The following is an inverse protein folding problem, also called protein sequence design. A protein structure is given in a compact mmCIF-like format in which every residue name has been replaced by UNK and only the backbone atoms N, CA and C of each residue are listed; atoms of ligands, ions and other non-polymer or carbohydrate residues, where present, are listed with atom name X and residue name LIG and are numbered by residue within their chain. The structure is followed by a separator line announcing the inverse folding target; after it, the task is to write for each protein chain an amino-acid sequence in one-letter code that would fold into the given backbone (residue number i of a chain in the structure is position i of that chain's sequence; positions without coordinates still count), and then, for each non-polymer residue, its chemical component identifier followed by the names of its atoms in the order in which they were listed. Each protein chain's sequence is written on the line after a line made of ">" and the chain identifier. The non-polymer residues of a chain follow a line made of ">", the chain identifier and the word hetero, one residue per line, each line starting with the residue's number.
data_IF_177137847495
#
_entry.id   IF_177137847495
#
_cell.length_a   1.000
_cell.length_b   1.000
_cell.length_c   1.000
_cell.angle_alpha   90.00
_cell.angle_beta   90.00
_cell.angle_gamma   90.00
#
_symmetry.space_group_name_H-M   'P 1'
#
loop_
_entity.id
_entity.type
_entity.pdbx_description
1 polymer ?
#
# COMPACT_ATOMS: atom_id res chain seq x y z
N UNK A 1 -6.14 4.98 2.12
CA UNK A 1 -6.05 4.11 3.07
C UNK A 1 -5.07 5.45 3.85
N UNK A 2 -5.06 5.53 5.48
CA UNK A 2 -4.00 6.76 5.58
C UNK A 2 -2.25 5.18 6.56
N UNK A 3 -1.44 5.51 5.79
CA UNK A 3 -0.53 4.48 6.21
C UNK A 3 -0.02 6.10 7.35
N UNK A 4 0.94 5.31 8.28
CA UNK A 4 1.72 6.26 9.17
C UNK A 4 2.72 5.70 9.30
N UNK A 5 3.65 6.58 10.05
CA UNK A 5 5.05 6.02 10.56
C UNK A 5 5.41 4.99 11.03
N UNK A 6 4.21 4.07 11.38
CA UNK A 6 4.65 3.04 12.23
C UNK A 6 4.69 1.27 11.11
N UNK A 7 4.23 2.00 9.74
CA UNK A 7 3.61 1.13 8.71
C UNK A 7 5.27 0.92 8.20
N UNK A 8 5.68 1.60 8.55
CA UNK A 8 7.37 2.14 7.33
C UNK A 8 8.62 1.71 8.80
N UNK A 9 8.87 0.13 8.38
CA UNK A 9 10.10 -0.60 9.15
C UNK A 9 11.04 -0.77 8.07
N UNK A 10 12.26 -0.03 8.13
CA UNK A 10 13.52 -0.17 7.49
C UNK A 10 14.20 -1.10 7.74
N UNK A 11 14.00 -1.56 9.43
CA UNK A 11 15.03 -3.38 9.49
C UNK A 11 14.45 -4.32 8.90
N UNK A 12 13.00 -4.65 8.35
CA UNK A 12 12.43 -5.30 7.69
C UNK A 12 12.81 -5.66 6.08
N UNK A 13 14.12 -4.57 5.74
CA UNK A 13 14.18 -4.43 4.45
C UNK A 13 15.69 -4.47 4.52
N UNK A 14 16.65 -5.41 3.37
CA UNK A 14 17.99 -5.22 3.69
C UNK A 14 18.47 -4.17 2.56
N UNK A 15 19.78 -3.82 2.46
CA UNK A 15 20.40 -2.94 1.36
C UNK A 15 20.06 -2.88 0.13
N UNK A 16 19.80 -3.87 -0.41
CA UNK A 16 19.59 -3.62 -2.04
C UNK A 16 17.93 -3.44 -1.83
N UNK A 17 17.16 -4.04 -0.95
CA UNK A 17 15.84 -3.44 -0.97
C UNK A 17 15.37 -1.92 -0.99
N UNK A 18 16.48 -1.75 -0.09
CA UNK A 18 16.42 -0.07 0.56
C UNK A 18 16.67 0.83 -0.63
N UNK A 19 17.83 0.62 -1.36
CA UNK A 19 18.09 1.24 -2.55
C UNK A 19 17.14 0.92 -3.63
N UNK A 20 16.53 -0.43 -3.98
CA UNK A 20 14.92 -0.17 -4.38
C UNK A 20 14.23 0.67 -4.23
N UNK A 21 14.20 0.75 -3.02
CA UNK A 21 13.10 1.46 -2.84
C UNK A 21 13.16 3.24 -2.64
N UNK A 22 14.65 3.26 -2.43
CA UNK A 22 15.17 5.32 -3.47
C UNK A 22 14.44 5.19 -4.87
N UNK A 23 15.38 4.42 -5.02
CA UNK A 23 15.09 4.28 -7.14
C UNK A 23 13.27 4.66 -7.18
N UNK A 24 12.74 3.91 -6.96
CA UNK A 24 10.96 4.06 -6.74
C UNK A 24 10.74 5.21 -6.33
N UNK A 25 11.15 5.57 -5.22
CA UNK A 25 10.73 7.01 -5.05
C UNK A 25 11.56 8.40 -5.66
N UNK A 26 12.38 8.20 -5.93
CA UNK A 26 12.86 8.96 -7.07
C UNK A 26 12.14 9.07 -8.30
N UNK A 27 11.42 7.87 -8.92
CA UNK A 27 10.40 7.84 -9.86
C UNK A 27 9.56 8.26 -9.77
N UNK A 28 8.73 8.39 -8.72
CA UNK A 28 7.48 9.22 -7.72
C UNK A 28 7.96 10.61 -8.26
N UNK A 29 8.91 11.29 -8.01
CA UNK A 29 9.56 12.71 -8.18
C UNK A 29 9.66 13.04 -9.64
N UNK A 30 9.36 12.19 -10.49
CA UNK A 30 10.13 12.47 -11.56
C UNK A 30 11.20 12.66 -11.99
N UNK A 31 12.31 12.04 -11.63
CA UNK A 31 13.69 11.65 -11.85
C UNK A 31 13.30 10.63 -13.08
N UNK A 32 14.33 11.00 -14.03
CA UNK A 32 14.02 10.13 -15.32
C UNK A 32 15.89 10.19 -15.94
N UNK A 33 16.20 8.86 -16.68
CA UNK A 33 17.27 8.32 -17.27
C UNK A 33 17.74 7.90 -15.89
N UNK A 34 17.07 6.87 -14.92
CA UNK A 34 18.10 6.55 -14.14
C UNK A 34 18.79 5.29 -14.26
N UNK A 35 19.91 5.25 -13.59
CA UNK A 35 20.79 4.18 -14.12
C UNK A 35 21.35 3.34 -12.32
N UNK A 36 20.92 2.65 -12.19
CA UNK A 36 20.87 1.67 -11.11
C UNK A 36 22.05 1.08 -10.90
N UNK A 37 23.30 1.40 -10.36
CA UNK A 37 24.28 0.57 -10.64
C UNK A 37 24.69 -0.46 -8.95
N UNK A 38 24.50 -1.62 -9.83
CA UNK A 38 24.94 -3.03 -8.88
C UNK A 38 26.33 -3.66 -9.41
N UNK A 39 27.10 -3.52 -8.10
CA UNK A 39 28.16 -4.20 -8.41
C UNK A 39 29.68 -3.45 -8.10
N UNK A 40 30.93 -4.14 -7.66
CA UNK A 40 32.04 -3.85 -7.03
C UNK A 40 32.72 -2.57 -7.33
N UNK A 41 32.37 -2.21 -8.13
CA UNK A 41 33.03 -0.78 -8.85
C UNK A 41 31.53 0.65 -8.85
N UNK A 42 31.45 0.84 -7.93
CA UNK A 42 30.10 1.70 -7.53
C UNK A 42 30.25 3.36 -8.05
N UNK A 43 32.07 3.46 -8.48
CA UNK A 43 32.79 4.71 -8.44
C UNK A 43 31.71 6.05 -7.97
N UNK A 44 31.37 5.55 -6.38
CA UNK A 44 30.84 6.69 -5.15
C UNK A 44 29.29 7.20 -5.34
N UNK A 45 28.46 6.38 -6.04
CA UNK A 45 27.29 6.17 -5.85
C UNK A 45 26.04 5.46 -6.54
N UNK A 46 25.46 4.74 -6.18
CA UNK A 46 24.19 4.02 -6.21
C UNK A 46 23.41 3.72 -6.90
N UNK A 47 22.98 4.98 -7.05
CA UNK A 47 21.75 5.54 -8.43
C UNK A 47 22.33 6.79 -9.10
N UNK A 48 22.77 7.17 -10.02
CA UNK A 48 22.72 8.30 -10.95
C UNK A 48 21.55 8.32 -11.67
N UNK A 49 20.83 10.02 -11.86
CA UNK A 49 19.68 10.28 -11.96
C UNK A 49 19.63 11.48 -13.07
N UNK A 50 18.74 12.08 -13.47
CA UNK A 50 18.79 13.29 -14.28
C UNK A 50 17.14 14.00 -13.76
N UNK A 51 17.14 15.39 -13.79
CA UNK A 51 15.69 15.52 -13.71
C UNK A 51 16.34 17.12 -14.61
N UNK A 52 14.70 17.19 -15.60
CA UNK A 52 14.76 18.23 -16.27
C UNK A 52 13.80 19.43 -15.27
N UNK A 53 15.20 20.73 -15.42
CA UNK A 53 13.84 21.69 -14.44
C UNK A 53 13.13 22.80 -16.03
N UNK A 54 11.91 23.17 -15.38
CA UNK A 54 11.60 23.87 -16.62
C UNK A 54 11.44 24.87 -15.58
N UNK A 55 11.24 26.32 -16.37
CA UNK A 55 11.03 27.17 -15.51
C UNK A 55 10.01 28.12 -16.78
N UNK A 56 9.77 29.39 -16.14
CA UNK A 56 8.90 30.28 -17.15
C UNK A 56 9.41 30.94 -17.42
N UNK A 57 10.46 31.39 -17.05
CA UNK A 57 11.66 32.07 -17.74
C UNK A 57 12.96 31.80 -18.09
N UNK A 58 13.34 30.64 -17.47
CA UNK A 58 14.78 30.27 -18.71
C UNK A 58 14.02 29.05 -19.48
N UNK A 59 15.42 28.64 -20.72
CA UNK A 59 14.92 27.38 -21.68
C UNK A 59 15.44 26.05 -20.64
N UNK A 60 14.54 24.84 -20.75
CA UNK A 60 14.45 23.69 -19.87
C UNK A 60 16.07 23.74 -20.09
N UNK A 61 16.57 23.12 -18.69
CA UNK A 61 17.85 22.35 -18.72
C UNK A 61 17.63 21.03 -18.02
N UNK A 62 18.69 20.37 -17.77
CA UNK A 62 19.05 18.93 -17.43
C UNK A 62 19.74 19.23 -16.10
N UNK A 63 19.38 18.56 -15.05
CA UNK A 63 20.72 18.14 -13.83
C UNK A 63 21.05 17.12 -13.69
N UNK A 64 22.14 16.63 -13.41
CA UNK A 64 22.30 15.25 -13.36
C UNK A 64 22.58 15.40 -11.75
N UNK A 65 22.20 14.45 -11.37
CA UNK A 65 22.35 13.69 -9.69
C UNK A 65 23.11 12.87 -9.71
N UNK A 66 23.19 12.48 -8.27
CA UNK A 66 24.32 11.64 -8.31
C UNK A 66 23.82 11.13 -6.31
N UNK A 67 23.18 9.89 -6.34
CA UNK A 67 22.34 9.54 -5.15
C UNK A 67 22.76 8.37 -4.27
N UNK A 68 23.26 8.74 -3.27
CA UNK A 68 23.96 7.34 -2.33
C UNK A 68 22.58 7.23 -1.13
N UNK A 69 22.24 5.71 -1.24
CA UNK A 69 21.17 5.36 -0.49
C UNK A 69 22.28 4.46 0.72
N UNK A 70 22.05 5.33 2.00
CA UNK A 70 22.37 4.10 2.67
C UNK A 70 21.33 3.45 3.84
N UNK A 71 21.41 2.42 4.27
CA UNK A 71 20.85 1.33 5.31
C UNK A 71 21.29 0.88 6.38
N UNK A 72 20.78 2.35 7.77
CA UNK A 72 21.50 1.73 8.34
C UNK A 72 20.78 1.99 9.43
N UNK A 73 20.89 1.57 10.75
CA UNK A 73 19.98 1.74 11.97
C UNK A 73 20.54 2.70 12.93
N UNK A 74 21.41 3.12 13.20
CA UNK A 74 22.79 3.72 14.09
C UNK A 74 23.17 5.19 12.95
N UNK A 75 23.51 6.05 13.57
CA UNK A 75 24.01 7.53 12.97
C UNK A 75 25.05 6.82 12.11
N UNK A 76 25.17 7.82 10.08
CA UNK A 76 25.61 7.12 9.60
C UNK A 76 27.57 8.43 9.63
N UNK A 77 28.35 7.58 9.67
CA UNK A 77 30.10 8.30 10.33
C UNK A 77 30.42 8.28 8.82
N UNK A 78 31.32 9.77 9.25
CA UNK A 78 32.07 10.44 8.16
C UNK A 78 32.15 9.73 7.15
N UNK A 79 33.47 8.57 7.56
CA UNK A 79 33.99 7.58 6.42
C UNK A 79 33.00 7.23 5.07
N UNK A 80 31.95 6.83 5.72
CA UNK A 80 31.14 6.26 4.66
C UNK A 80 30.58 7.27 3.42
N UNK A 81 31.00 8.61 3.66
CA UNK A 81 30.53 9.52 2.85
C UNK A 81 31.61 10.52 1.99
N UNK A 82 32.50 10.76 2.70
CA UNK A 82 33.58 11.63 1.85
C UNK A 82 34.09 11.17 0.84
N UNK A 83 34.30 9.78 0.27
CA UNK A 83 34.57 8.94 -0.90
C UNK A 83 33.80 9.44 -1.56
N UNK A 84 32.07 9.14 -1.65
CA UNK A 84 30.97 9.32 -2.52
C UNK A 84 30.64 10.61 -3.01
N UNK A 85 31.04 12.29 -2.36
CA UNK A 85 30.87 13.40 -2.47
C UNK A 85 32.47 13.67 -3.18
N UNK A 86 33.65 12.99 -3.28
CA UNK A 86 34.53 13.44 -4.10
C UNK A 86 34.63 12.67 -5.22
N UNK A 87 33.84 11.71 -5.44
CA UNK A 87 33.16 11.39 -6.60
C UNK A 87 32.23 12.13 -7.09
N UNK A 88 30.96 12.20 -6.42
CA UNK A 88 30.29 13.37 -7.26
C UNK A 88 31.11 14.56 -7.76
N UNK A 89 32.13 15.09 -6.84
CA UNK A 89 33.01 16.58 -7.19
C UNK A 89 33.89 16.40 -8.75
N UNK A 90 34.36 14.80 -8.74
CA UNK A 90 35.04 14.44 -9.83
C UNK A 90 34.32 14.43 -11.28
N UNK A 91 33.45 13.42 -11.49
CA UNK A 91 32.22 14.16 -12.55
C UNK A 91 31.30 14.96 -12.45
N UNK A 92 31.75 16.01 -11.67
CA UNK A 92 30.81 17.26 -11.76
C UNK A 92 29.45 17.02 -11.98
N UNK A 93 28.91 16.37 -10.80
CA UNK A 93 27.75 16.18 -10.93
C UNK A 93 27.16 17.45 -10.58
N UNK A 94 25.83 18.07 -10.62
CA UNK A 94 25.01 19.00 -10.44
C UNK A 94 24.42 19.14 -8.91
N UNK A 95 24.26 17.85 -8.43
CA UNK A 95 23.69 17.74 -7.56
C UNK A 95 23.95 16.23 -6.99
N UNK A 96 24.37 16.38 -5.57
CA UNK A 96 24.78 14.77 -4.67
C UNK A 96 23.43 14.90 -3.96
N UNK A 97 22.51 13.77 -3.60
CA UNK A 97 21.66 13.29 -2.59
C UNK A 97 22.09 12.17 -1.81
N UNK A 98 21.93 12.52 -0.48
CA UNK A 98 21.93 11.35 0.90
C UNK A 98 20.69 11.27 0.91
N UNK A 99 20.43 9.55 0.89
CA UNK A 99 18.98 9.51 1.19
C UNK A 99 19.76 8.11 2.63
N UNK A 100 19.16 8.43 3.84
CA UNK A 100 19.45 7.22 4.91
C UNK A 100 18.58 6.96 5.96
N UNK A 101 18.19 5.90 6.02
CA UNK A 101 17.44 5.46 6.74
C UNK A 101 17.05 5.25 7.72
N UNK A 102 18.05 5.98 8.55
CA UNK A 102 18.32 6.49 9.99
C UNK A 102 18.52 7.71 9.93
N UNK A 103 20.04 8.29 10.58
CA UNK A 103 20.52 9.74 10.60
C UNK A 103 21.92 9.71 10.67
N UNK A 104 22.40 10.98 10.27
CA UNK A 104 23.68 11.08 10.12
C UNK A 104 24.42 11.57 11.77
N UNK A 105 25.76 10.87 11.81
CA UNK A 105 26.28 11.60 13.18
C UNK A 105 26.63 13.24 12.94
N UNK A 106 26.63 13.90 13.72
CA UNK A 106 27.02 15.23 14.38
C UNK A 106 28.15 15.77 13.70
N UNK A 107 29.28 14.93 13.93
CA UNK A 107 30.40 14.87 12.80
C UNK A 107 30.38 15.00 11.31
N UNK A 108 29.60 14.27 10.64
CA UNK A 108 28.43 13.96 9.04
C UNK A 108 28.49 14.79 8.93
N UNK A 109 27.29 15.26 10.20
CA UNK A 109 26.60 16.75 9.72
C UNK A 109 27.62 18.10 9.12
N UNK A 110 28.77 18.58 10.74
CA UNK A 110 29.39 19.64 10.80
C UNK A 110 30.13 19.57 9.03
N UNK A 111 30.80 18.70 8.68
CA UNK A 111 31.47 18.11 7.38
C UNK A 111 30.56 18.50 6.61
N UNK A 112 29.14 17.80 6.21
CA UNK A 112 28.40 18.03 4.95
C UNK A 112 27.75 19.64 4.48
N UNK A 113 27.62 20.46 5.86
CA UNK A 113 27.51 21.65 6.02
C UNK A 113 28.82 22.22 5.31
N UNK A 114 29.61 22.11 5.60
CA UNK A 114 30.75 22.48 5.29
C UNK A 114 30.94 22.79 3.62
N UNK A 115 31.36 21.16 3.41
CA UNK A 115 30.78 20.46 2.00
C UNK A 115 29.99 21.65 1.11
N UNK A 116 28.55 21.75 1.68
CA UNK A 116 27.53 22.50 1.05
C UNK A 116 28.05 23.93 0.67
N UNK A 117 29.24 24.24 1.03
CA UNK A 117 29.51 25.67 0.62
C UNK A 117 30.53 25.80 0.20
N UNK A 118 31.41 24.83 0.19
CA UNK A 118 32.87 25.04 -0.66
C UNK A 118 32.45 24.09 -2.12
N UNK A 119 31.86 22.94 -2.07
CA UNK A 119 31.59 22.02 -3.01
C UNK A 119 30.62 22.88 -4.66
N UNK A 120 30.77 22.72 -5.73
CA UNK A 120 30.68 23.49 -6.72
C UNK A 120 29.06 22.83 -7.27
N UNK A 121 28.56 21.92 -6.48
CA UNK A 121 27.04 21.41 -6.75
C UNK A 121 26.78 21.23 -5.06
N UNK A 122 25.27 20.97 -5.54
CA UNK A 122 24.39 21.16 -3.82
C UNK A 122 24.14 19.91 -3.87
N UNK A 123 24.45 19.56 -2.27
CA UNK A 123 24.33 18.54 -1.33
C UNK A 123 22.67 18.35 -0.84
N UNK A 124 22.56 17.72 -0.71
CA UNK A 124 20.97 17.04 -0.34
C UNK A 124 21.01 16.16 0.45
N UNK A 125 20.07 15.70 1.52
CA UNK A 125 20.04 14.65 3.06
C UNK A 125 18.93 14.58 3.40
N UNK A 126 18.30 13.51 3.36
CA UNK A 126 17.20 12.89 3.80
C UNK A 126 17.34 11.53 4.50
N UNK A 127 16.52 12.41 5.79
CA UNK A 127 17.21 11.11 7.23
C UNK A 127 16.28 10.20 7.20
N UNK A 128 15.73 9.31 8.22
CA UNK A 128 14.66 8.24 8.21
C UNK A 128 13.65 8.84 8.59
N UNK A 129 13.37 10.15 9.12
CA UNK A 129 12.21 10.70 9.75
C UNK A 129 11.65 11.20 8.41
N UNK A 130 12.48 12.47 7.89
CA UNK A 130 11.76 12.92 6.24
C UNK A 130 11.70 11.48 5.59
N UNK A 131 12.18 10.86 4.80
CA UNK A 131 12.06 9.92 4.14
C UNK A 131 10.69 8.99 4.45
N UNK A 132 10.58 8.90 5.63
CA UNK A 132 9.16 7.99 6.33
C UNK A 132 7.82 8.76 5.48
N UNK A 133 8.28 10.40 6.00
CA UNK A 133 7.09 11.31 5.27
C UNK A 133 7.14 11.27 4.09
N UNK A 134 8.24 11.54 2.91
CA UNK A 134 8.10 11.18 2.12
C UNK A 134 7.24 9.88 0.97
N UNK A 135 7.58 9.13 2.24
CA UNK A 135 6.73 7.88 1.58
C UNK A 135 5.68 7.40 1.70
N UNK A 136 5.15 8.19 2.73
CA UNK A 136 3.51 8.24 2.90
C UNK A 136 2.79 9.26 1.93
N UNK A 137 3.27 9.86 1.16
CA UNK A 137 3.04 10.49 0.02
C UNK A 137 2.54 9.29 -1.04
N UNK A 138 3.09 8.12 -1.16
CA UNK A 138 3.21 7.32 -1.92
C UNK A 138 3.05 5.79 -1.18
N UNK A 139 1.48 5.64 -0.98
CA UNK A 139 1.42 4.18 -0.78
C UNK A 139 1.15 3.06 -1.27
N UNK A 140 1.48 3.27 -2.65
CA UNK A 140 1.69 1.60 -3.53
C UNK A 140 3.60 1.21 -2.90
N UNK A 141 4.44 2.46 -2.58
CA UNK A 141 5.54 1.78 -2.16
C UNK A 141 5.62 1.38 -1.07
N UNK A 142 4.76 1.97 -0.12
CA UNK A 142 4.54 0.97 1.50
C UNK A 142 4.62 -0.13 1.07
N UNK A 143 3.50 -0.61 0.15
CA UNK A 143 2.82 -1.63 0.09
C UNK A 143 3.81 -2.42 -0.47
N UNK A 144 5.01 -1.78 -1.51
CA UNK A 144 5.53 -2.97 -1.92
C UNK A 144 6.67 -3.77 -1.16
N UNK A 145 7.29 -2.58 -0.09
CA UNK A 145 8.71 -3.19 0.62
C UNK A 145 7.88 -3.70 2.50
N UNK A 146 7.06 -3.09 2.59
CA UNK A 146 6.63 -3.08 4.14
C UNK A 146 5.45 -3.59 4.36
N UNK A 147 4.19 -3.93 3.45
CA UNK A 147 3.53 -5.07 4.04
C UNK A 147 3.71 -6.45 3.80
N UNK A 148 2.81 -6.86 4.76
CA UNK A 148 3.01 -8.71 4.87
C UNK A 148 2.20 -9.24 3.44
N UNK A 149 3.08 -10.47 3.34
CA UNK A 149 3.06 -11.08 2.31
C UNK A 149 1.57 -11.50 1.85
N UNK A 150 0.25 -11.49 3.02
CA UNK A 150 -0.96 -11.97 3.20
C UNK A 150 -1.62 -10.66 2.66
N UNK A 151 -1.64 -9.08 3.48
CA UNK A 151 -2.15 -8.26 2.68
C UNK A 151 -1.44 -8.16 1.04
N UNK A 152 -0.40 -8.19 0.92
CA UNK A 152 0.31 -8.43 -0.82
C UNK A 152 -0.44 -9.16 -1.66
N UNK A 153 -0.88 -10.09 -1.56
CA UNK A 153 -1.56 -11.39 -2.08
C UNK A 153 -3.41 -11.16 -1.89
N UNK A 154 -3.69 -10.46 -0.85
CA UNK A 154 -5.32 -9.92 -0.84
C UNK A 154 -5.14 -8.92 -1.91
N UNK A 155 -4.82 -8.24 -2.16
CA UNK A 155 -3.77 -6.90 -2.68
C UNK A 155 -4.00 -7.36 -4.29
N UNK A 156 -3.37 -8.41 -4.45
CA UNK A 156 -3.33 -8.98 -6.08
C UNK A 156 -4.68 -9.96 -6.11
N UNK A 157 -5.02 -10.31 -5.72
CA UNK A 157 -6.29 -10.93 -5.21
C UNK A 157 -7.48 -9.94 -5.62
N UNK A 158 -7.50 -8.45 -5.15
CA UNK A 158 -8.75 -7.60 -5.50
C UNK A 158 -8.42 -6.98 -6.83
N UNK A 159 -7.41 -6.83 -6.74
CA UNK A 159 -6.97 -6.21 -8.89
C UNK A 159 -7.73 -7.52 -9.68
N UNK A 160 -6.80 -8.87 -9.21
CA UNK A 160 -7.59 -9.90 -10.42
C UNK A 160 -9.00 -10.31 -10.92
N UNK A 161 -10.14 -9.77 -9.06
CA UNK A 161 -11.47 -9.93 -9.15
C UNK A 161 -11.67 -8.55 -9.77
N UNK A 162 -11.48 -7.45 -10.02
CA UNK A 162 -12.04 -6.19 -10.18
C UNK A 162 -11.56 -6.37 -12.06
N UNK A 163 -10.69 -6.81 -12.09
CA UNK A 163 -9.74 -6.56 -13.83
C UNK A 163 -10.55 -8.02 -14.35
N UNK A 164 -10.60 -9.26 -13.91
CA UNK A 164 -11.22 -10.64 -14.35
C UNK A 164 -12.33 -11.11 -14.02
N UNK A 165 -12.70 -10.58 -12.99
CA UNK A 165 -13.42 -11.34 -12.22
C UNK A 165 -13.44 -12.72 -11.46
N UNK A 166 -11.71 -13.02 -11.71
CA UNK A 166 -11.74 -14.29 -10.32
C UNK A 166 -11.48 -13.90 -9.25
N UNK A 167 -12.45 -14.78 -8.40
CA UNK A 167 -12.28 -14.86 -6.83
C UNK A 167 -11.36 -15.53 -6.63
N UNK A 168 -10.80 -15.58 -5.08
CA UNK A 168 -9.82 -16.07 -4.76
C UNK A 168 -10.01 -17.79 -4.49
N UNK A 169 -9.45 -18.57 -4.64
CA UNK A 169 -9.70 -20.17 -4.59
C UNK A 169 -9.73 -20.15 -2.98
N UNK A 170 -10.94 -21.40 -2.97
CA UNK A 170 -11.05 -22.05 -1.24
C UNK A 170 -9.38 -22.21 -0.43
N UNK A 171 -9.07 -22.64 -1.02
CA UNK A 171 -7.57 -23.06 -0.46
C UNK A 171 -6.90 -21.45 0.09
N UNK A 172 -6.82 -20.61 -1.05
CA UNK A 172 -6.53 -19.01 -0.34
C UNK A 172 -7.12 -18.48 0.42
N UNK A 173 -8.45 -18.55 0.33
CA UNK A 173 -9.17 -17.96 1.77
C UNK A 173 -9.12 -18.78 3.14
N UNK A 174 -9.05 -20.07 3.02
CA UNK A 174 -8.67 -20.59 4.31
C UNK A 174 -6.97 -20.08 4.57
N UNK A 175 -6.30 -19.97 3.96
CA UNK A 175 -4.63 -19.58 4.21
C UNK A 175 -4.83 -18.46 4.36
N UNK A 176 -5.75 -17.44 3.68
CA UNK A 176 -5.47 -16.51 4.33
C UNK A 176 -6.29 -16.27 5.86
N UNK A 177 -7.55 -16.27 6.12
CA UNK A 177 -8.49 -17.02 7.30
C UNK A 177 -7.11 -17.10 8.58
N UNK A 178 -6.56 -17.93 8.28
CA UNK A 178 -5.47 -18.33 8.98
C UNK A 178 -4.03 -17.47 9.34
N UNK A 179 -3.76 -16.55 8.54
CA UNK A 179 -2.39 -16.27 8.60
C UNK A 179 -2.41 -14.70 8.46
N UNK A 180 -3.89 -14.24 7.80
CA UNK A 180 -3.87 -12.51 7.56
C UNK A 180 -4.53 -12.07 9.00
N UNK A 181 -3.41 -10.78 9.27
CA UNK A 181 -4.09 -9.62 9.93
C UNK A 181 -5.23 -8.74 9.75
N UNK A 182 -6.46 -9.20 9.63
CA UNK A 182 -7.61 -7.80 9.21
C UNK A 182 -6.98 -6.59 9.20
N UNK A 183 -6.84 -6.64 10.56
CA UNK A 183 -6.24 -5.36 10.98
C UNK A 183 -5.66 -3.98 10.30
N UNK A 184 -4.80 -4.35 9.29
CA UNK A 184 -4.42 -4.12 8.48
C UNK A 184 -4.43 -4.08 7.17
N UNK A 185 -5.76 -4.35 6.75
CA UNK A 185 -6.89 -3.99 5.12
C UNK A 185 -7.59 -2.62 5.70
N UNK A 186 -7.53 -1.97 4.08
CA UNK A 186 -8.13 -0.90 4.46
C UNK A 186 -9.93 -1.27 3.72
N UNK A 187 -11.06 -0.15 4.07
CA UNK A 187 -12.09 -0.54 3.83
C UNK A 187 -12.43 -1.34 2.39
N UNK A 188 -11.76 -1.01 1.61
CA UNK A 188 -12.00 -1.55 -0.02
C UNK A 188 -11.18 -3.38 0.15
N UNK A 189 -10.58 -3.45 0.67
CA UNK A 189 -9.98 -4.42 1.13
C UNK A 189 -10.64 -5.86 1.43
N UNK A 190 -11.01 -5.42 2.94
CA UNK A 190 -11.96 -6.03 3.93
C UNK A 190 -13.67 -6.06 2.91
N UNK A 191 -14.04 -5.12 2.31
CA UNK A 191 -15.13 -5.20 1.33
C UNK A 191 -15.27 -6.78 0.73
N UNK A 192 -13.70 -6.54 -0.40
CA UNK A 192 -13.57 -7.28 -1.06
C UNK A 192 -13.64 -8.62 -0.40
N UNK A 193 -12.48 -8.59 0.83
CA UNK A 193 -12.34 -10.18 1.78
C UNK A 193 -13.60 -10.64 1.83
N UNK A 194 -14.71 -9.84 2.82
CA UNK A 194 -16.19 -10.19 2.83
C UNK A 194 -16.63 -10.76 1.34
N UNK A 195 -16.79 -10.07 0.69
CA UNK A 195 -17.67 -10.59 -0.73
C UNK A 195 -17.13 -11.99 -1.08
N UNK A 196 -15.25 -12.33 -1.31
CA UNK A 196 -14.82 -13.38 -1.16
C UNK A 196 -15.28 -14.17 -0.38
N UNK A 197 -15.56 -14.46 0.46
CA UNK A 197 -15.86 -15.34 1.77
C UNK A 197 -17.40 -15.97 1.51
N UNK A 198 -18.39 -14.42 1.12
CA UNK A 198 -19.32 -14.97 1.31
C UNK A 198 -19.89 -15.97 0.11
N UNK A 199 -19.19 -14.99 -1.21
CA UNK A 199 -19.34 -15.81 -2.73
C UNK A 199 -18.92 -17.71 -2.60
N UNK A 200 -17.73 -17.81 -1.74
CA UNK A 200 -16.97 -18.95 -1.46
C UNK A 200 -17.34 -19.86 -0.59
N UNK A 201 -18.78 -19.32 0.12
CA UNK A 201 -19.31 -20.29 1.51
C UNK A 201 -19.28 -21.61 1.18
N UNK A 202 -20.07 -22.42 0.47
CA UNK A 202 -20.00 -23.72 -0.06
C UNK A 202 -19.31 -23.97 -0.45
N UNK A 203 -18.23 -23.42 -1.29
CA UNK A 203 -16.91 -24.22 -1.62
C UNK A 203 -15.73 -24.47 -0.74
N UNK A 204 -15.65 -23.56 0.45
CA UNK A 204 -15.05 -23.10 1.56
C UNK A 204 -15.19 -24.31 2.52
N UNK A 205 -16.49 -25.05 2.90
CA UNK A 205 -17.35 -25.76 3.66
C UNK A 205 -16.68 -26.97 3.04
N UNK A 206 -16.50 -27.53 1.33
CA UNK A 206 -16.45 -28.70 0.70
C UNK A 206 -14.69 -28.44 1.16
N UNK A 207 -13.93 -27.72 1.04
CA UNK A 207 -12.91 -27.24 1.04
C UNK A 207 -12.56 -28.00 2.13
N UNK A 208 -12.87 -27.18 3.70
CA UNK A 208 -12.37 -28.18 4.73
C UNK A 208 -12.84 -29.66 5.01
N UNK A 209 -13.85 -29.95 4.49
CA UNK A 209 -14.48 -31.08 4.95
C UNK A 209 -13.70 -32.25 3.97
N UNK A 210 -13.11 -31.60 2.85
CA UNK A 210 -12.06 -32.75 1.69
C UNK A 210 -11.07 -33.14 2.38
N UNK A 211 -10.42 -31.54 3.14
CA UNK A 211 -9.11 -31.45 3.80
C UNK A 211 -9.18 -31.25 5.22
N UNK A 212 -10.03 -32.71 5.89
CA UNK A 212 -10.34 -32.97 7.34
C UNK A 212 -9.79 -31.24 7.92
N UNK A 213 -9.60 -30.05 7.64
CA UNK A 213 -9.49 -28.98 7.84
C UNK A 213 -10.97 -28.46 9.26
N UNK A 214 -10.42 -28.00 10.30
CA UNK A 214 -11.93 -26.99 11.33
C UNK A 214 -12.22 -26.01 10.04
N UNK A 215 -13.87 -25.88 10.46
CA UNK A 215 -14.80 -24.99 9.50
C UNK A 215 -13.97 -23.47 10.13
N UNK A 216 -14.11 -22.72 9.69
CA UNK A 216 -14.34 -20.92 9.39
C UNK A 216 -14.93 -20.68 10.61
N UNK A 217 -14.91 -20.50 11.64
CA UNK A 217 -16.18 -20.31 12.64
C UNK A 217 -17.43 -19.61 12.32
N UNK A 218 -18.53 -20.37 12.20
CA UNK A 218 -19.66 -20.19 12.38
C UNK A 218 -20.72 -20.14 13.69
N UNK A 219 -21.00 -19.12 13.80
CA UNK A 219 -21.97 -19.19 15.07
C UNK A 219 -23.38 -19.25 14.76
N UNK A 220 -23.98 -20.06 13.35
CA UNK A 220 -24.85 -19.76 12.48
C UNK A 220 -26.07 -19.05 12.96
N UNK A 221 -25.51 -17.60 13.33
CA UNK A 221 -26.76 -16.18 12.90
C UNK A 221 -25.50 -15.73 12.09
N UNK A 222 -24.67 -15.58 11.98
CA UNK A 222 -23.71 -14.87 11.11
C UNK A 222 -22.10 -15.02 10.40
N UNK A 223 -22.33 -15.68 8.70
CA UNK A 223 -21.37 -16.11 7.95
C UNK A 223 -20.18 -15.50 8.39
N UNK A 224 -18.99 -15.81 8.59
CA UNK A 224 -17.93 -15.28 8.87
C UNK A 224 -17.80 -13.79 9.61
N UNK A 225 -18.38 -14.06 10.68
CA UNK A 225 -18.61 -12.81 11.95
C UNK A 225 -16.94 -12.11 12.24
N UNK A 226 -16.08 -13.58 12.30
CA UNK A 226 -14.61 -12.96 12.43
C UNK A 226 -14.42 -11.44 11.60
N UNK A 227 -14.68 -11.52 10.71
CA UNK A 227 -14.52 -9.93 9.80
C UNK A 227 -15.05 -8.83 9.90
N UNK A 228 -16.23 -9.04 11.20
CA UNK A 228 -16.74 -8.32 11.29
C UNK A 228 -16.41 -6.86 12.35
N UNK A 229 -15.51 -7.14 13.38
CA UNK A 229 -15.01 -5.90 13.92
C UNK A 229 -13.92 -5.04 13.28
N UNK A 230 -13.35 -5.74 12.31
CA UNK A 230 -12.59 -4.51 11.27
C UNK A 230 -13.37 -3.97 10.19
N UNK A 231 -14.48 -4.90 9.77
CA UNK A 231 -15.64 -3.57 9.03
C UNK A 231 -16.13 -2.77 9.58
N UNK A 232 -16.17 -2.91 11.09
CA UNK A 232 -16.74 -1.33 12.10
C UNK A 232 -16.05 -1.14 11.79
N UNK A 233 -14.75 -1.12 12.23
CA UNK A 233 -13.52 -0.16 12.63
C UNK A 233 -13.13 0.38 11.14
N UNK A 234 -13.86 0.02 9.91
CA UNK A 234 -13.37 0.74 8.61
C UNK A 234 -14.57 1.58 8.22
N UNK A 235 -15.37 1.92 8.83
CA UNK A 235 -17.14 2.56 8.70
C UNK A 235 -16.29 3.72 7.77
N UNK A 236 -16.67 4.18 6.60
CA UNK A 236 -16.70 4.95 5.53
C UNK A 236 -17.72 5.60 4.99
N UNK A 237 -18.91 5.48 5.93
CA UNK A 237 -20.13 6.17 5.04
C UNK A 237 -21.12 5.66 6.37
N UNK A 238 -22.05 6.65 6.11
CA UNK A 238 -23.59 6.39 7.42
C UNK A 238 -24.13 5.94 6.79
N UNK A 239 -25.02 5.42 7.79
CA UNK A 239 -25.94 3.60 7.58
C UNK A 239 -27.33 5.09 6.88
N UNK A 240 -28.19 4.42 6.13
CA UNK A 240 -27.86 3.06 5.38
C UNK A 240 -27.07 3.30 4.20
N UNK A 241 -26.30 2.53 4.00
CA UNK A 241 -25.04 2.89 2.65
C UNK A 241 -25.57 3.12 1.70
N UNK A 242 -26.97 1.86 1.30
CA UNK A 242 -27.48 2.47 -0.14
C UNK A 242 -28.18 3.51 -0.83
N UNK A 243 -27.69 4.17 -1.95
CA UNK A 243 -28.07 5.45 -2.05
C UNK A 243 -29.50 5.23 -2.60
N UNK A 244 -30.86 6.30 -2.72
CA UNK A 244 -32.16 6.10 -2.79
C UNK A 244 -32.53 5.53 -4.39
N UNK A 245 -31.77 5.94 -5.63
CA UNK A 245 -31.59 5.75 -6.73
C UNK A 245 -30.97 4.13 -7.16
N UNK A 246 -30.18 3.69 -6.54
CA UNK A 246 -29.93 2.64 -6.26
C UNK A 246 -30.70 1.39 -5.77
N UNK A 247 -31.63 1.42 -4.69
CA UNK A 247 -32.58 0.78 -4.40
C UNK A 247 -33.58 0.45 -5.42
N UNK A 248 -33.83 1.72 -6.11
CA UNK A 248 -34.83 1.75 -7.17
C UNK A 248 -34.13 0.78 -8.26
N UNK A 249 -32.71 0.81 -9.06
CA UNK A 249 -32.20 -0.11 -10.10
C UNK A 249 -32.01 -1.27 -9.46
N UNK A 250 -32.09 -1.58 -8.34
CA UNK A 250 -31.60 -2.82 -8.15
C UNK A 250 -32.72 -4.42 -7.70
N UNK A 251 -34.24 -3.03 -6.79
CA UNK A 251 -35.38 -3.50 -7.14
C UNK A 251 -35.52 -4.89 -6.25
N UNK A 252 -34.75 -5.72 -5.98
CA UNK A 252 -34.72 -7.29 -5.21
C UNK A 252 -33.63 -7.40 -4.21
N UNK A 253 -33.90 -7.04 -2.94
CA UNK A 253 -32.92 -7.26 -1.57
C UNK A 253 -33.53 -8.68 -0.81
N UNK A 254 -32.97 -9.72 -0.62
CA UNK A 254 -33.20 -10.72 0.21
C UNK A 254 -33.80 -10.43 1.60
N UNK A 255 -34.45 -11.86 2.42
CA UNK A 255 -34.38 -11.31 3.82
C UNK A 255 -32.76 -10.66 4.21
N UNK A 256 -32.04 -11.10 3.82
CA UNK A 256 -30.63 -10.63 4.57
C UNK A 256 -29.91 -9.31 3.95
N UNK A 257 -30.83 -8.84 3.48
CA UNK A 257 -30.52 -7.26 2.54
C UNK A 257 -29.61 -7.56 1.44
N UNK A 258 -29.21 -9.00 0.97
CA UNK A 258 -28.10 -9.39 -0.15
C UNK A 258 -29.07 -9.17 -1.33
N UNK A 259 -28.04 -7.95 -2.55
CA UNK A 259 -28.85 -7.85 -3.53
C UNK A 259 -28.02 -8.27 -4.43
N UNK A 260 -27.92 -9.07 -5.42
CA UNK A 260 -26.57 -9.05 -6.24
C UNK A 260 -26.92 -9.52 -7.76
N UNK A 261 -26.42 -8.15 -8.35
CA UNK A 261 -26.87 -8.31 -10.33
C UNK A 261 -25.18 -8.54 -10.57
N UNK A 262 -25.09 -9.93 -11.23
CA UNK A 262 -23.99 -10.04 -11.82
C UNK A 262 -24.56 -9.90 -13.72
N UNK A 263 -24.38 -8.72 -14.45
CA UNK A 263 -25.02 -8.58 -15.91
C UNK A 263 -23.55 -9.65 -16.13
N UNK A 264 -24.45 -10.82 -17.33
CA UNK A 264 -23.76 -11.51 -18.41
C UNK A 264 -23.35 -10.20 -19.29
N UNK A 265 -21.91 -9.79 -19.29
CA UNK A 265 -21.29 -8.86 -20.15
C UNK A 265 -21.42 -7.23 -20.13
N UNK A 266 -21.51 -7.29 -18.58
CA UNK A 266 -20.85 -5.66 -17.59
C UNK A 266 -19.73 -6.00 -16.73
N UNK A 267 -18.89 -5.47 -16.97
CA UNK A 267 -17.49 -4.99 -15.51
C UNK A 267 -18.70 -4.30 -14.78
N UNK A 268 -20.15 -4.13 -14.67
CA UNK A 268 -20.87 -4.07 -13.57
C UNK A 268 -20.56 -4.74 -11.83
N UNK A 269 -20.66 -5.07 -11.22
CA UNK A 269 -20.62 -5.88 -10.35
C UNK A 269 -21.84 -5.13 -9.05
N UNK A 270 -22.41 -5.99 -8.03
CA UNK A 270 -23.13 -5.50 -7.30
C UNK A 270 -23.05 -6.20 -5.96
N UNK A 271 -23.21 -5.81 -4.73
CA UNK A 271 -23.11 -6.74 -3.56
C UNK A 271 -23.63 -5.65 -2.35
N UNK A 272 -24.66 -5.73 -2.10
CA UNK A 272 -24.67 -5.16 -0.71
C UNK A 272 -25.48 -6.26 0.45
N UNK A 273 -24.83 -6.01 1.26
CA UNK A 273 -25.56 -7.19 2.67
C UNK A 273 -26.00 -6.14 3.83
N UNK A 274 -26.78 -6.73 4.48
CA UNK A 274 -27.25 -6.14 5.95
C UNK A 274 -26.79 -7.63 7.00
N UNK A 275 -26.13 -7.29 8.24
CA UNK A 275 -26.47 -8.27 8.95
C UNK A 275 -27.20 -7.24 10.03
N UNK A 276 -27.74 -7.99 11.43
CA UNK A 276 -28.22 -7.58 12.13
C UNK A 276 -27.73 -8.72 13.67
N UNK A 277 -26.78 -7.61 14.57
CA UNK A 277 -25.81 -7.97 15.03
C UNK A 277 -26.72 -8.25 16.59
N UNK A 278 -26.33 -9.39 17.49
CA UNK A 278 -27.49 -9.53 18.93
C UNK A 278 -28.10 -7.92 19.78
N UNK A 279 -27.50 -7.24 19.50
CA UNK A 279 -27.47 -5.89 20.75
C UNK A 279 -28.46 -4.79 19.44
N UNK A 280 -28.95 -5.48 18.79
CA UNK A 280 -29.82 -4.70 17.17
C UNK A 280 -28.95 -3.68 16.44
N UNK A 281 -27.80 -3.55 16.72
CA UNK A 281 -26.44 -3.13 15.83
C UNK A 281 -26.64 -3.45 14.47
N UNK A 282 -26.34 -3.00 13.05
CA UNK A 282 -26.39 -3.11 11.89
C UNK A 282 -25.42 -3.03 10.89
N UNK A 283 -25.11 -4.24 10.54
CA UNK A 283 -23.63 -3.48 9.74
C UNK A 283 -23.85 -4.04 8.00
N UNK A 284 -23.60 -2.65 7.48
CA UNK A 284 -24.19 -2.62 6.42
C UNK A 284 -22.75 -3.14 5.22
N UNK A 285 -22.90 -3.64 4.59
CA UNK A 285 -21.29 -3.77 3.51
C UNK A 285 -21.94 -3.32 1.75
N UNK A 286 -21.29 -2.60 1.12
CA UNK A 286 -21.86 -2.11 -0.40
C UNK A 286 -20.69 -2.21 -1.04
N UNK A 287 -20.64 -3.39 -1.97
CA UNK A 287 -19.96 -3.06 -3.10
C UNK A 287 -20.40 -2.70 -4.55
N UNK A 288 -19.96 -1.37 -5.12
CA UNK A 288 -20.17 -1.24 -6.63
C UNK A 288 -18.66 -1.36 -6.99
N UNK A 289 -18.96 -2.39 -8.20
CA UNK A 289 -17.84 -2.26 -9.40
C UNK A 289 -18.35 -1.91 -10.59
N UNK A 290 -17.83 -1.11 -11.12
CA UNK A 290 -18.08 -0.46 -12.55
C UNK A 290 -16.89 0.00 -13.58
N UNK A 291 -16.70 -0.57 -14.78
CA UNK A 291 -15.88 -0.19 -15.62
C UNK A 291 -14.32 -0.08 -14.67
N UNK A 292 -13.91 -1.22 -14.08
CA UNK A 292 -12.82 -1.98 -13.17
C UNK A 292 -12.64 -0.63 -12.09
N UNK A 293 -13.45 0.24 -11.63
CA UNK A 293 -13.05 0.93 -10.33
C UNK A 293 -14.33 0.14 -9.43
N UNK A 294 -13.63 0.07 -8.13
CA UNK A 294 -13.97 -0.20 -6.92
C UNK A 294 -14.41 0.67 -6.15
N UNK A 295 -16.18 0.73 -5.45
CA UNK A 295 -16.66 1.82 -4.62
C UNK A 295 -16.82 0.62 -3.76
N UNK A 296 -16.30 0.61 -2.07
CA UNK A 296 -16.63 -0.13 -1.19
C UNK A 296 -17.06 0.94 -0.18
N UNK A 297 -18.61 0.63 0.38
CA UNK A 297 -19.18 1.73 1.40
C UNK A 297 -19.49 0.87 2.50
N UNK A 298 -19.16 0.90 3.65
CA UNK A 298 -19.37 0.22 5.40
C UNK A 298 -19.94 1.53 5.72
N UNK A 299 -21.40 0.83 6.22
CA UNK A 299 -22.24 1.71 7.28
C UNK A 299 -22.34 0.65 8.33
N UNK A 300 -22.74 1.78 9.63
CA UNK A 300 -22.75 0.89 11.02
C UNK A 300 -24.10 2.02 11.66
N UNK A 301 -25.41 1.14 11.70
CA UNK A 301 -26.20 1.52 12.34
C UNK A 301 -26.70 0.50 13.55
N UNK A 302 -28.38 1.37 14.03
CA UNK A 302 -29.49 0.65 14.85
C UNK A 302 -30.47 0.54 14.46
N UNK A 303 -31.43 -0.51 14.52
CA UNK A 303 -32.64 -0.29 14.36
C UNK A 303 -33.22 0.27 15.43
N UNK A 304 -34.30 1.52 14.73
CA UNK A 304 -35.09 2.38 15.59
C UNK A 304 -35.62 1.58 16.29
N UNK A 305 -36.44 2.04 17.35
CA UNK A 305 -37.05 1.23 18.37
C UNK A 305 -38.48 1.61 17.92
#
# INVERSE_FOLDING_TARGET
>A
MIFTDDDIDFTKIDWIQFEELCYDLLVKYHFHSMAWRQGGADNGRDIEAKRYITDSIVSPYQEQWFVECKRYSNGLPLEQIVEKVNWARVEKADHFLLIVSSYITTATREWLDKAKKTEAFKIHVIEGKFLKQQLLLFPNIIVKYFADDNVRLVRSLLMHWVTHHILPTPKALFDLYQNLDFSKLNHQELGFMWHSYVKSEEELERYCDDNNLTPISWDGIVPFDFIIPFLKAAQNWDYPVMKQDEKEKFGFINGLGQASMEPQNSDFSYSNIHYELPNRERVQVCLVKENKILEVRIGVGFKPI
#
